data_IF_627590339356
#
_entry.id   IF_627590339356
#
_cell.length_a   1.000
_cell.length_b   1.000
_cell.length_c   1.000
_cell.angle_alpha   90.00
_cell.angle_beta   90.00
_cell.angle_gamma   90.00
#
_symmetry.space_group_name_H-M   'P 1'
#
loop_
_entity.id
_entity.type
_entity.pdbx_description
1 polymer ?
#
# COMPACT_ATOMS: atom_id res chain seq x y z
N UNK A 1 29.65 -14.64 -8.27
CA UNK A 1 29.02 -13.65 -7.16
C UNK A 1 28.04 -14.17 -6.64
N UNK A 2 27.17 -14.11 -5.63
CA UNK A 2 26.15 -14.83 -4.76
C UNK A 2 24.95 -13.47 -5.21
N UNK A 3 24.05 -13.82 -5.38
CA UNK A 3 22.37 -12.89 -5.46
C UNK A 3 21.99 -12.69 -4.42
N UNK A 4 22.01 -11.14 -3.77
CA UNK A 4 21.13 -11.22 -2.95
C UNK A 4 19.51 -10.44 -2.74
N UNK A 5 18.91 -10.78 -1.85
CA UNK A 5 17.28 -10.21 -2.57
C UNK A 5 17.68 -8.36 -1.69
N UNK A 6 17.40 -7.49 -2.35
CA UNK A 6 17.16 -6.05 -1.37
C UNK A 6 15.57 -5.41 -1.79
N UNK A 7 15.74 -4.20 -1.18
CA UNK A 7 14.98 -3.82 -1.33
C UNK A 7 13.27 -4.26 -0.53
N UNK A 8 11.94 -4.20 -0.91
CA UNK A 8 11.15 -4.70 -0.35
C UNK A 8 10.61 -5.61 -1.22
N UNK A 9 9.55 -6.54 -0.94
CA UNK A 9 9.72 -7.83 -1.49
C UNK A 9 7.61 -8.12 -1.00
N UNK A 10 6.90 -8.57 -1.66
CA UNK A 10 5.88 -9.02 -1.51
C UNK A 10 4.78 -7.74 -0.85
N UNK A 11 5.16 -5.96 -1.49
CA UNK A 11 4.24 -5.11 -0.58
C UNK A 11 3.20 -4.82 -1.87
N UNK A 12 2.24 -4.24 -1.12
CA UNK A 12 1.15 -3.48 -2.63
C UNK A 12 1.82 -2.81 -3.18
N UNK A 13 3.19 -2.05 -2.80
CA UNK A 13 3.87 -1.26 -3.75
C UNK A 13 4.74 -1.91 -4.91
N UNK A 14 5.42 -2.87 -4.16
CA UNK A 14 6.58 -3.79 -5.24
C UNK A 14 5.47 -4.78 -6.25
N UNK A 15 4.36 -4.96 -5.99
CA UNK A 15 3.72 -5.86 -6.33
C UNK A 15 2.16 -5.79 -6.69
N UNK A 16 1.50 -6.39 -7.74
CA UNK A 16 -0.26 -6.09 -8.18
C UNK A 16 -0.69 -7.56 -7.42
N UNK A 17 -1.60 -7.21 -6.36
CA UNK A 17 -2.72 -8.36 -5.97
C UNK A 17 -3.77 -8.43 -6.68
N UNK A 18 -4.23 -9.16 -7.12
CA UNK A 18 -5.57 -9.99 -7.63
C UNK A 18 -6.36 -10.80 -6.40
N UNK A 19 -7.48 -10.52 -6.00
CA UNK A 19 -8.84 -11.39 -5.56
C UNK A 19 -8.91 -12.25 -6.82
N UNK A 20 -8.22 -13.73 -6.32
CA UNK A 20 -8.41 -14.98 -7.26
C UNK A 20 -9.56 -15.15 -7.56
N UNK A 21 -10.79 -15.12 -6.68
CA UNK A 21 -12.41 -15.02 -7.08
C UNK A 21 -12.75 -14.14 -8.15
N UNK A 22 -12.46 -12.92 -8.05
CA UNK A 22 -12.63 -12.07 -9.22
C UNK A 22 -12.35 -12.26 -10.47
N UNK A 23 -10.96 -12.76 -10.83
CA UNK A 23 -10.09 -13.10 -11.82
C UNK A 23 -10.92 -13.90 -12.92
N UNK A 24 -11.75 -14.75 -12.84
CA UNK A 24 -12.37 -15.66 -13.81
C UNK A 24 -13.23 -15.07 -14.98
N UNK A 25 -14.51 -14.07 -14.01
CA UNK A 25 -15.69 -13.64 -14.38
C UNK A 25 -15.19 -12.34 -14.95
N UNK A 26 -14.30 -11.15 -14.34
CA UNK A 26 -13.98 -10.17 -15.03
C UNK A 26 -12.73 -10.08 -16.33
N UNK A 27 -11.79 -11.22 -16.21
CA UNK A 27 -10.56 -11.38 -17.02
C UNK A 27 -11.89 -11.94 -18.51
N UNK A 28 -12.66 -12.79 -18.19
CA UNK A 28 -13.95 -12.93 -19.57
C UNK A 28 -14.32 -11.69 -20.22
N UNK A 29 -14.63 -10.77 -19.10
CA UNK A 29 -15.52 -9.21 -19.58
C UNK A 29 -14.39 -8.40 -19.96
N UNK A 30 -12.61 -8.79 -20.02
CA UNK A 30 -12.44 -7.88 -20.40
C UNK A 30 -11.72 -6.76 -19.25
N UNK A 31 -12.13 -6.64 -18.11
CA UNK A 31 -12.20 -5.97 -16.94
C UNK A 31 -11.26 -6.53 -16.23
N UNK A 32 -10.01 -5.13 -15.23
CA UNK A 32 -9.52 -5.57 -14.62
C UNK A 32 -9.94 -6.37 -13.69
N UNK A 33 -9.65 -7.40 -12.84
CA UNK A 33 -9.51 -8.47 -11.36
C UNK A 33 -9.69 -7.09 -10.53
N UNK A 34 -10.61 -7.60 -9.69
CA UNK A 34 -10.48 -6.85 -7.79
C UNK A 34 -9.52 -6.93 -7.47
N UNK A 35 -8.74 -5.51 -7.18
CA UNK A 35 -7.44 -5.86 -6.46
C UNK A 35 -7.61 -4.97 -4.65
N UNK A 36 -6.69 -5.17 -3.76
CA UNK A 36 -6.12 -4.03 -2.29
C UNK A 36 -5.93 -2.68 -4.03
N UNK A 37 -6.69 -1.68 -3.76
CA UNK A 37 -6.95 -0.59 -5.06
C UNK A 37 -6.47 0.86 -4.56
N UNK A 38 -5.74 1.23 -4.57
CA UNK A 38 -5.23 2.80 -4.21
C UNK A 38 -4.93 3.28 -5.08
N UNK A 39 -6.04 2.92 -6.30
CA UNK A 39 -5.88 4.22 -7.45
C UNK A 39 -7.02 5.13 -7.20
N UNK A 40 -7.89 4.82 -6.09
CA UNK A 40 -8.32 5.83 -6.11
C UNK A 40 -7.96 7.56 -5.65
N UNK A 41 -6.63 7.06 -4.46
CA UNK A 41 -5.72 8.10 -4.53
C UNK A 41 -5.15 8.92 -5.39
N UNK A 42 -4.39 7.66 -6.44
CA UNK A 42 -3.93 8.25 -7.53
C UNK A 42 -4.65 8.76 -8.38
N UNK A 43 -6.19 8.95 -8.77
CA UNK A 43 -6.89 9.45 -9.51
C UNK A 43 -7.16 10.93 -8.92
N UNK A 44 -7.54 10.78 -7.55
CA UNK A 44 -8.08 12.29 -6.90
C UNK A 44 -6.67 13.30 -7.02
N UNK A 45 -5.56 12.77 -6.97
CA UNK A 45 -3.89 13.32 -7.26
C UNK A 45 -4.34 14.04 -8.80
N UNK A 46 -4.24 12.93 -9.45
CA UNK A 46 -3.82 12.91 -11.06
C UNK A 46 -5.08 14.07 -11.63
N UNK A 47 -6.07 14.62 -10.91
CA UNK A 47 -7.46 15.20 -11.56
C UNK A 47 -6.90 16.62 -10.90
N UNK A 48 -6.24 16.70 -10.04
CA UNK A 48 -5.89 17.94 -8.82
C UNK A 48 -4.91 18.70 -9.62
N UNK A 49 -3.70 17.82 -9.59
CA UNK A 49 -2.30 18.75 -9.80
C UNK A 49 -1.37 17.32 -10.65
N UNK A 50 -0.54 17.61 -11.70
CA UNK A 50 0.79 17.05 -12.15
C UNK A 50 1.60 16.91 -10.94
N UNK A 51 1.56 15.46 -10.48
CA UNK A 51 2.42 15.17 -9.07
C UNK A 51 3.46 15.14 -9.23
N UNK A 52 4.13 15.54 -10.56
CA UNK A 52 5.94 15.11 -10.70
C UNK A 52 6.27 17.08 -11.04
N UNK A 53 5.33 17.86 -11.28
CA UNK A 53 5.58 19.05 -11.28
C UNK A 53 4.80 20.26 -10.69
N UNK A 54 3.90 19.77 -10.29
CA UNK A 54 3.21 20.76 -9.34
C UNK A 54 2.99 20.29 -7.71
N UNK A 55 3.16 20.96 -6.73
CA UNK A 55 2.77 21.21 -5.45
C UNK A 55 1.41 20.18 -5.08
N UNK A 56 1.62 19.22 -4.21
CA UNK A 56 0.29 18.28 -4.05
C UNK A 56 -0.43 18.94 -3.16
N UNK A 57 -1.54 19.09 -3.33
CA UNK A 57 -2.46 19.79 -2.48
C UNK A 57 -2.79 18.79 -1.24
N UNK A 58 -3.43 19.50 -0.33
CA UNK A 58 -3.58 18.90 0.96
C UNK A 58 -4.68 17.66 0.56
N UNK A 59 -3.94 16.38 1.14
CA UNK A 59 -4.57 15.38 1.43
C UNK A 59 -5.82 15.24 1.91
N UNK A 60 -7.31 14.73 1.76
CA UNK A 60 -7.93 15.19 3.17
C UNK A 60 -7.81 13.82 3.96
N UNK A 61 -8.02 14.03 5.32
CA UNK A 61 -7.81 13.36 6.30
C UNK A 61 -8.69 11.65 6.48
N UNK A 62 -9.84 11.92 5.78
CA UNK A 62 -10.55 10.64 5.00
C UNK A 62 -9.92 9.89 3.82
N UNK A 63 -9.67 10.72 2.93
CA UNK A 63 -8.60 9.91 2.43
C UNK A 63 -7.04 8.86 2.56
N UNK A 64 -6.67 9.46 3.48
CA UNK A 64 -5.76 9.22 4.05
C UNK A 64 -5.40 7.97 4.89
N UNK A 65 -6.89 7.68 5.82
CA UNK A 65 -7.41 6.74 6.77
C UNK A 65 -8.10 5.87 5.56
N UNK A 66 -8.72 6.09 4.72
CA UNK A 66 -9.20 4.94 3.73
C UNK A 66 -7.79 4.42 2.55
N UNK A 67 -6.60 5.38 2.78
CA UNK A 67 -5.51 4.78 2.31
C UNK A 67 -4.78 3.53 3.23
N UNK A 68 -4.66 3.80 4.35
CA UNK A 68 -4.33 3.00 5.10
C UNK A 68 -4.55 1.45 5.19
N UNK A 69 -6.41 1.88 5.33
CA UNK A 69 -7.37 0.48 5.68
C UNK A 69 -6.78 -0.24 4.22
N UNK A 70 -6.60 0.26 3.09
CA UNK A 70 -6.07 -0.63 2.00
C UNK A 70 -5.10 -1.40 2.30
N UNK A 71 -3.91 -1.04 2.90
CA UNK A 71 -2.61 -1.32 3.17
C UNK A 71 -2.67 -2.58 4.55
N UNK A 72 -3.61 -1.98 5.50
CA UNK A 72 -4.00 -2.67 6.31
C UNK A 72 -4.63 -4.02 5.79
N UNK A 73 -5.79 -4.00 5.10
CA UNK A 73 -6.61 -5.34 4.53
C UNK A 73 -5.22 -5.87 3.98
N UNK A 74 -4.77 -5.37 2.98
CA UNK A 74 -3.61 -6.56 2.10
C UNK A 74 -2.71 -7.05 3.02
N UNK A 75 -2.35 -6.48 4.10
CA UNK A 75 -1.63 -7.26 5.35
C UNK A 75 -2.32 -8.42 6.05
N UNK A 76 -3.81 -8.08 6.62
CA UNK A 76 -4.28 -8.61 7.03
C UNK A 76 -4.48 -10.36 6.05
N UNK A 77 -5.23 -9.58 5.15
CA UNK A 77 -5.31 -10.82 3.92
C UNK A 77 -4.51 -11.81 3.78
N UNK A 78 -3.14 -10.84 3.27
CA UNK A 78 -1.93 -12.00 3.48
C UNK A 78 -1.51 -13.22 4.27
N UNK A 79 -0.93 -12.40 5.19
CA UNK A 79 -0.41 -12.97 6.30
C UNK A 79 -1.13 -13.81 7.43
N UNK A 80 -2.87 -13.43 7.24
CA UNK A 80 -3.46 -14.05 8.12
C UNK A 80 -3.63 -13.24 9.55
N UNK A 81 -2.77 -12.33 9.93
CA UNK A 81 -2.34 -12.12 10.99
C UNK A 81 -3.32 -10.76 11.17
N UNK A 82 -3.85 -9.90 12.86
CA UNK A 82 -4.56 -8.72 12.49
C UNK A 82 -3.71 -7.84 12.48
N UNK A 83 -3.82 -6.95 12.07
CA UNK A 83 -2.92 -5.49 11.95
C UNK A 83 -3.10 -4.98 13.42
N UNK A 84 -2.38 -4.50 14.17
CA UNK A 84 -1.84 -3.85 15.60
C UNK A 84 -1.59 -2.12 15.34
N UNK A 85 -2.55 -1.25 16.02
CA UNK A 85 -1.94 0.09 15.74
C UNK A 85 -1.47 -0.26 17.17
N UNK A 86 -0.01 0.41 17.13
CA UNK A 86 0.68 0.29 18.45
C UNK A 86 0.65 1.57 18.72
N UNK A 87 -0.46 2.58 19.98
CA UNK A 87 -0.31 3.58 20.02
C UNK A 87 1.07 3.90 21.05
N UNK A 88 1.70 4.90 20.27
CA UNK A 88 3.17 5.37 21.12
C UNK A 88 3.05 6.57 20.67
N UNK A 89 3.73 7.27 21.68
CA UNK A 89 4.43 8.44 21.78
C UNK A 89 5.05 8.70 21.02
N UNK A 90 6.39 7.87 20.50
CA UNK A 90 7.46 7.78 19.54
C UNK A 90 7.24 8.57 18.36
N UNK A 91 7.78 8.91 17.59
CA UNK A 91 7.82 10.09 16.24
C UNK A 91 7.99 8.64 15.05
N UNK A 92 7.65 8.45 14.45
CA UNK A 92 7.25 7.52 13.35
C UNK A 92 9.18 7.37 13.02
N UNK A 93 9.50 8.27 12.80
CA UNK A 93 11.28 7.90 11.92
C UNK A 93 11.97 7.17 13.24
N UNK A 94 11.75 7.05 14.36
CA UNK A 94 12.65 6.60 15.41
C UNK A 94 11.93 5.53 15.51
N UNK A 95 10.57 5.15 15.33
CA UNK A 95 9.97 3.93 15.74
C UNK A 95 10.21 3.08 14.31
N UNK A 96 10.70 3.46 12.94
CA UNK A 96 11.40 3.10 12.03
C UNK A 96 12.69 2.42 12.27
N UNK A 97 13.59 3.48 12.60
CA UNK A 97 14.64 3.14 12.83
C UNK A 97 15.04 2.04 13.81
N UNK A 98 14.29 2.09 15.12
CA UNK A 98 14.25 0.97 15.93
C UNK A 98 14.14 -0.79 15.64
N UNK A 99 12.79 -0.62 14.57
CA UNK A 99 12.63 -1.24 13.94
C UNK A 99 13.57 -2.58 13.11
N UNK A 100 14.57 -1.55 12.24
CA UNK A 100 15.43 -1.61 11.66
C UNK A 100 16.86 -1.44 12.25
N UNK A 101 16.89 -1.73 13.19
CA UNK A 101 17.85 -1.65 14.22
C UNK A 101 18.96 -2.98 13.96
N UNK A 102 17.92 -4.36 14.05
CA UNK A 102 18.67 -5.71 14.35
C UNK A 102 19.14 -6.26 12.97
N UNK A 103 18.59 -5.74 11.71
CA UNK A 103 19.26 -5.71 10.47
C UNK A 103 20.47 -4.97 10.07
N UNK A 104 20.90 -3.96 10.37
CA UNK A 104 22.18 -3.33 10.41
C UNK A 104 23.37 -3.70 11.61
#
# INVERSE_FOLDING_TARGET
GQIILADEIHTPDSSRYWFAQSYPERFAAGQRPESFDKDFVRSWVAERCDPYKDPIPEIPAEMLVETAAVYIQAFETITGQAFVIEESDEPVLERIRRNLAPFF
#
